data_IF_347121257887
#
_entry.id   IF_347121257887
#
_cell.length_a   1.000
_cell.length_b   1.000
_cell.length_c   1.000
_cell.angle_alpha   90.00
_cell.angle_beta   90.00
_cell.angle_gamma   90.00
#
_symmetry.space_group_name_H-M   'P 1'
#
loop_
_entity.id
_entity.type
_entity.pdbx_description
1 polymer ?
#
# COMPACT_ATOMS: atom_id res chain seq x y z
N UNK A 1 -38.52 25.56 -41.30
CA UNK A 1 -39.12 24.72 -40.40
C UNK A 1 -37.99 25.05 -39.35
N UNK A 2 -38.31 26.73 -38.31
CA UNK A 2 -37.73 27.16 -37.53
C UNK A 2 -37.89 26.20 -36.30
N UNK A 3 -36.72 25.74 -35.89
CA UNK A 3 -36.83 24.37 -34.63
C UNK A 3 -36.42 25.39 -33.58
N UNK A 4 -37.29 25.75 -32.70
CA UNK A 4 -37.10 26.06 -31.26
C UNK A 4 -36.25 25.63 -30.52
N UNK A 5 -35.15 25.83 -30.09
CA UNK A 5 -34.32 25.21 -29.51
C UNK A 5 -33.91 25.70 -27.87
N UNK A 6 -34.90 27.16 -27.48
CA UNK A 6 -34.77 27.54 -26.51
C UNK A 6 -35.06 27.17 -24.74
N UNK A 7 -35.65 25.97 -25.00
CA UNK A 7 -36.51 25.33 -23.65
C UNK A 7 -35.61 24.51 -22.94
N UNK A 8 -33.96 24.18 -23.68
CA UNK A 8 -33.23 22.72 -22.96
C UNK A 8 -31.92 23.63 -22.55
N UNK A 9 -32.07 25.04 -23.14
CA UNK A 9 -30.62 26.08 -22.75
C UNK A 9 -30.79 26.27 -21.45
N UNK A 10 -32.31 26.65 -20.86
CA UNK A 10 -32.68 27.21 -19.73
C UNK A 10 -32.80 26.10 -18.44
N UNK A 11 -33.73 25.01 -19.06
CA UNK A 11 -33.25 23.71 -18.18
C UNK A 11 -31.61 23.04 -17.73
N UNK A 12 -30.81 23.60 -18.85
CA UNK A 12 -29.46 23.20 -18.14
C UNK A 12 -28.73 24.21 -17.66
N UNK A 13 -28.75 25.94 -17.27
CA UNK A 13 -28.55 26.86 -16.30
C UNK A 13 -29.46 26.20 -15.00
N UNK A 14 -30.94 25.88 -15.12
CA UNK A 14 -31.29 25.77 -13.47
C UNK A 14 -30.78 24.64 -12.94
N UNK A 15 -30.14 23.56 -13.50
CA UNK A 15 -29.22 22.63 -12.74
C UNK A 15 -28.24 22.56 -12.45
N UNK A 16 -27.23 24.38 -12.87
CA UNK A 16 -26.00 24.83 -12.10
C UNK A 16 -26.24 25.74 -10.93
N UNK A 17 -27.17 25.88 -10.53
CA UNK A 17 -27.73 26.39 -9.01
C UNK A 17 -27.49 26.00 -7.93
N UNK A 18 -27.50 24.61 -8.10
CA UNK A 18 -27.58 24.13 -6.75
C UNK A 18 -26.13 24.05 -6.16
N UNK A 19 -25.18 24.38 -6.97
CA UNK A 19 -23.42 23.94 -6.16
C UNK A 19 -23.42 25.21 -5.33
N UNK A 20 -24.66 26.02 -4.72
CA UNK A 20 -24.04 27.16 -4.06
C UNK A 20 -25.05 27.29 -3.32
N UNK A 21 -25.26 26.92 -2.74
CA UNK A 21 -26.87 27.22 -1.54
C UNK A 21 -26.18 27.00 -0.46
N UNK A 22 -26.62 28.62 -0.02
CA UNK A 22 -25.36 29.07 1.27
C UNK A 22 -26.03 28.60 2.52
N UNK A 23 -27.09 27.38 2.43
CA UNK A 23 -27.94 27.67 3.87
C UNK A 23 -27.02 26.91 4.79
N UNK A 24 -26.60 27.45 5.97
CA UNK A 24 -26.33 26.99 6.92
C UNK A 24 -25.15 26.10 7.25
N UNK A 25 -24.19 26.27 6.46
CA UNK A 25 -22.71 25.27 6.67
C UNK A 25 -22.55 24.78 8.16
N UNK A 26 -21.73 23.83 8.19
CA UNK A 26 -21.43 23.84 10.08
C UNK A 26 -19.90 24.65 9.84
N UNK A 27 -19.87 25.12 11.49
CA UNK A 27 -18.88 26.21 11.75
C UNK A 27 -17.71 25.35 11.39
N UNK A 28 -16.56 26.07 10.99
CA UNK A 28 -15.54 25.08 10.62
C UNK A 28 -14.84 25.81 12.34
N UNK A 29 -15.21 26.34 12.91
CA UNK A 29 -14.51 26.49 14.75
C UNK A 29 -13.93 24.95 15.34
N UNK A 30 -13.08 24.98 15.37
CA UNK A 30 -12.63 23.72 16.20
C UNK A 30 -14.10 22.85 17.24
N UNK A 31 -14.18 21.89 17.06
CA UNK A 31 -15.30 21.26 17.57
C UNK A 31 -15.11 21.21 19.07
N UNK A 32 -15.81 20.70 20.34
CA UNK A 32 -15.42 20.69 21.52
C UNK A 32 -14.56 19.45 22.08
N UNK A 33 -14.82 18.31 21.18
CA UNK A 33 -14.14 16.97 21.15
C UNK A 33 -12.41 17.25 20.77
N UNK A 34 -12.62 18.70 19.53
CA UNK A 34 -11.37 18.81 18.90
C UNK A 34 -10.27 18.99 19.82
N UNK A 35 -10.46 20.22 21.17
CA UNK A 35 -9.97 20.89 21.75
C UNK A 35 -9.76 19.84 22.81
N UNK A 36 -10.75 18.79 23.06
CA UNK A 36 -9.73 17.81 24.27
C UNK A 36 -8.75 16.87 23.20
N UNK A 37 -8.75 16.49 22.31
CA UNK A 37 -7.34 16.11 21.10
C UNK A 37 -6.15 17.29 21.56
N UNK A 38 -6.49 18.41 21.54
CA UNK A 38 -5.20 19.87 21.26
C UNK A 38 -5.13 19.40 22.88
N UNK A 39 -5.68 18.97 23.61
CA UNK A 39 -5.21 19.08 25.14
C UNK A 39 -4.10 17.93 25.66
N UNK A 40 -4.74 16.92 24.95
CA UNK A 40 -3.83 15.56 25.37
C UNK A 40 -2.32 15.42 25.06
N UNK A 41 -1.60 15.15 25.88
CA UNK A 41 0.17 14.75 25.50
C UNK A 41 -0.06 13.79 24.22
N UNK A 42 0.34 14.32 23.24
CA UNK A 42 1.06 13.63 22.49
C UNK A 42 1.86 12.71 22.68
N UNK A 43 0.54 11.18 22.22
CA UNK A 43 1.60 10.27 22.15
C UNK A 43 2.27 10.23 20.97
N UNK A 44 3.37 9.71 21.07
CA UNK A 44 4.79 9.89 20.20
C UNK A 44 4.31 9.00 19.16
N UNK A 45 4.17 8.59 18.05
CA UNK A 45 3.96 8.31 17.00
C UNK A 45 4.59 7.14 16.92
N UNK A 46 3.86 5.84 16.90
CA UNK A 46 5.04 4.75 16.89
C UNK A 46 5.86 4.71 15.96
N UNK A 47 7.15 4.12 16.05
CA UNK A 47 7.91 4.14 15.13
C UNK A 47 8.03 3.76 13.55
N UNK A 48 7.56 4.79 13.22
CA UNK A 48 7.74 4.15 11.21
C UNK A 48 7.92 3.14 10.56
N UNK A 49 8.14 2.16 10.28
CA UNK A 49 8.59 0.97 9.61
C UNK A 49 9.46 1.52 8.76
N UNK A 50 11.07 0.87 9.35
CA UNK A 50 12.03 1.50 8.46
C UNK A 50 11.44 1.30 7.11
N UNK A 51 11.84 2.12 6.13
CA UNK A 51 11.87 1.71 4.52
C UNK A 51 12.90 1.27 4.32
N UNK A 52 12.61 0.24 3.70
CA UNK A 52 14.20 -0.52 3.17
C UNK A 52 14.78 0.34 2.49
N UNK A 53 16.24 0.33 2.27
CA UNK A 53 17.05 1.41 1.59
C UNK A 53 16.61 0.94 0.36
N UNK A 54 16.62 1.81 -1.20
CA UNK A 54 16.88 1.14 -2.42
C UNK A 54 17.66 0.65 -2.67
N UNK A 55 17.56 -0.51 -3.73
CA UNK A 55 18.92 -1.43 -4.08
C UNK A 55 20.11 -0.44 -5.22
N UNK A 56 21.10 -0.64 -4.39
CA UNK A 56 21.92 0.29 -5.13
C UNK A 56 22.24 -0.40 -7.04
N UNK A 57 22.30 0.67 -7.62
CA UNK A 57 22.79 0.14 -9.19
C UNK A 57 23.69 -0.53 -8.94
N UNK A 58 24.78 -0.39 -8.58
CA UNK A 58 25.82 -1.64 -8.00
C UNK A 58 26.12 -2.59 -7.26
N UNK A 59 24.76 -2.94 -6.89
CA UNK A 59 24.58 -4.46 -6.13
C UNK A 59 24.70 -5.32 -7.39
N UNK A 60 25.26 -6.37 -7.67
CA UNK A 60 25.01 -7.83 -7.89
C UNK A 60 23.73 -8.60 -7.88
N UNK A 61 23.64 -9.68 -8.62
CA UNK A 61 22.09 -10.40 -8.80
C UNK A 61 22.25 -11.36 -7.36
N UNK A 62 23.52 -11.36 -6.59
CA UNK A 62 23.81 -12.48 -5.49
C UNK A 62 23.10 -11.59 -4.01
N UNK A 63 23.80 -10.28 -4.31
CA UNK A 63 23.71 -9.06 -3.72
C UNK A 63 21.59 -8.56 -2.81
N UNK A 64 21.37 -8.90 -4.71
CA UNK A 64 19.93 -8.51 -4.83
C UNK A 64 19.16 -10.13 -4.10
N UNK A 65 19.55 -11.00 -4.17
CA UNK A 65 18.74 -12.11 -3.61
C UNK A 65 18.96 -12.36 -2.26
N UNK A 66 20.08 -11.93 -1.87
CA UNK A 66 20.37 -12.29 -0.23
C UNK A 66 19.24 -10.69 0.43
N UNK A 67 19.55 -9.55 -0.49
CA UNK A 67 18.25 -9.17 0.02
C UNK A 67 17.06 -9.14 0.43
N UNK A 68 16.76 -9.81 -0.77
CA UNK A 68 15.28 -10.11 -0.56
C UNK A 68 14.68 -11.68 0.48
N UNK A 69 15.68 -12.08 0.67
CA UNK A 69 15.40 -13.45 1.45
C UNK A 69 15.88 -12.57 2.80
N UNK A 70 16.36 -11.80 3.25
CA UNK A 70 16.90 -11.07 4.39
C UNK A 70 15.48 -10.40 4.79
N UNK A 71 14.68 -9.69 3.67
CA UNK A 71 13.31 -9.11 3.57
C UNK A 71 12.37 -10.11 4.20
N UNK A 72 12.43 -11.69 3.46
CA UNK A 72 11.54 -12.51 3.48
C UNK A 72 11.54 -12.93 5.40
N UNK A 73 12.89 -12.72 5.86
CA UNK A 73 12.46 -13.26 7.37
C UNK A 73 12.20 -12.15 7.76
N UNK A 74 12.17 -11.04 8.00
CA UNK A 74 11.75 -9.39 8.42
C UNK A 74 10.07 -9.56 8.24
N UNK A 75 9.24 -10.21 6.83
CA UNK A 75 8.32 -10.17 7.07
C UNK A 75 7.34 -11.44 7.66
N UNK A 76 8.27 -12.36 7.73
CA UNK A 76 7.27 -13.75 8.45
C UNK A 76 7.66 -13.06 9.77
N UNK A 77 8.57 -12.35 10.87
CA UNK A 77 8.58 -11.78 11.70
C UNK A 77 7.38 -11.43 12.05
N UNK A 78 7.57 -10.06 10.93
CA UNK A 78 5.99 -9.19 11.08
C UNK A 78 4.73 -9.64 11.38
N UNK A 79 4.70 -10.80 10.49
CA UNK A 79 3.22 -11.23 10.46
C UNK A 79 2.72 -12.81 11.66
N UNK A 80 3.55 -13.00 12.14
CA UNK A 80 3.67 -13.73 13.72
C UNK A 80 3.37 -12.52 14.65
N UNK A 81 4.24 -11.32 14.51
CA UNK A 81 3.37 -10.11 15.51
C UNK A 81 1.93 -10.09 15.32
N UNK A 82 1.94 -9.55 14.22
CA UNK A 82 0.95 -8.68 14.09
C UNK A 82 -0.45 -10.07 13.82
N UNK A 83 -0.34 -10.81 13.71
CA UNK A 83 -1.52 -12.11 13.61
C UNK A 83 -2.31 -11.76 14.98
N UNK A 84 -1.96 -11.85 16.38
CA UNK A 84 -3.53 -11.72 17.00
C UNK A 84 -3.99 -10.41 16.94
N UNK A 85 -3.63 -8.97 16.66
CA UNK A 85 -3.75 -7.90 16.50
C UNK A 85 -4.72 -8.05 14.96
N UNK A 86 -4.61 -8.59 13.82
CA UNK A 86 -5.27 -8.82 12.96
C UNK A 86 -6.59 -9.46 13.13
N UNK A 87 -6.40 -10.60 13.55
CA UNK A 87 -7.56 -11.92 14.06
C UNK A 87 -8.68 -11.07 14.93
N UNK A 88 -8.02 -10.46 15.87
CA UNK A 88 -9.05 -9.56 17.19
C UNK A 88 -9.71 -8.59 16.30
N UNK A 89 -9.21 -7.76 15.32
CA UNK A 89 -9.79 -6.88 14.99
C UNK A 89 -10.53 -7.59 13.07
N UNK A 90 -10.54 -8.62 13.10
CA UNK A 90 -11.62 -9.32 11.77
C UNK A 90 -12.26 -9.89 12.84
N UNK A 91 -12.93 -9.71 14.19
CA UNK A 91 -13.75 -10.11 14.85
C UNK A 91 -14.44 -9.39 15.53
N UNK A 92 -13.55 -8.12 14.49
CA UNK A 92 -14.55 -6.84 15.95
C UNK A 92 -15.53 -6.48 15.12
N UNK A 93 -16.38 -5.64 15.49
CA UNK A 93 -17.43 -4.22 14.90
C UNK A 93 -16.66 -3.18 13.87
N UNK A 94 -16.61 -3.60 12.73
CA UNK A 94 -16.42 -1.98 11.88
C UNK A 94 -16.27 -0.96 12.97
N UNK A 95 -14.83 -0.22 12.66
CA UNK A 95 -15.05 1.04 13.00
C UNK A 95 -14.88 1.33 14.59
N UNK A 96 -14.81 -0.05 15.00
CA UNK A 96 -14.24 0.24 16.46
C UNK A 96 -12.77 -0.09 16.77
N UNK A 97 -12.16 -0.08 17.98
CA UNK A 97 -10.53 0.27 18.28
C UNK A 97 -10.14 -0.89 17.61
N UNK A 98 -10.87 -2.28 18.13
CA UNK A 98 -9.76 -3.13 17.77
C UNK A 98 -9.45 -3.76 16.17
N UNK A 99 -10.93 -3.40 15.45
CA UNK A 99 -11.31 -3.28 14.17
C UNK A 99 -9.98 -2.71 13.28
N UNK A 100 -9.63 -1.22 13.85
CA UNK A 100 -9.10 0.24 13.59
C UNK A 100 -7.21 -0.22 13.69
N UNK A 101 -7.31 -1.31 14.85
CA UNK A 101 -5.95 -1.87 15.25
C UNK A 101 -5.56 -2.96 14.66
N UNK A 102 -6.60 -3.83 13.79
CA UNK A 102 -6.24 -4.96 13.61
C UNK A 102 -5.61 -4.45 11.14
N UNK A 103 -6.54 -3.61 11.34
CA UNK A 103 -6.19 -2.99 9.82
C UNK A 103 -4.84 -2.44 10.17
N UNK A 104 -4.43 -1.52 10.60
CA UNK A 104 -3.09 -0.98 11.36
C UNK A 104 -2.21 -2.06 11.33
N UNK A 105 -2.43 -3.12 11.79
CA UNK A 105 -1.66 -4.40 11.81
C UNK A 105 -0.87 -5.07 10.63
N UNK A 106 -2.23 -4.93 10.01
CA UNK A 106 -2.07 -5.78 8.59
C UNK A 106 -1.33 -5.02 7.78
N UNK A 107 -1.80 -3.17 7.46
CA UNK A 107 -1.11 -2.81 6.27
C UNK A 107 0.73 -2.53 7.05
N UNK A 108 1.16 -2.79 8.37
CA UNK A 108 2.26 -2.81 8.40
C UNK A 108 3.46 -4.06 7.91
N UNK A 109 2.00 -5.44 8.05
CA UNK A 109 2.89 -6.46 7.46
C UNK A 109 2.70 -6.35 5.94
N UNK A 110 1.75 -6.12 5.18
CA UNK A 110 1.66 -5.56 3.76
C UNK A 110 3.12 -4.85 3.25
N UNK A 111 3.10 -3.72 4.23
CA UNK A 111 4.44 -2.73 3.57
C UNK A 111 5.89 -3.86 4.05
N UNK A 112 6.10 -5.03 4.76
CA UNK A 112 7.00 -5.42 5.29
C UNK A 112 7.51 -6.72 3.76
N UNK A 113 6.44 -6.41 3.16
CA UNK A 113 6.61 -7.79 2.11
C UNK A 113 7.33 -6.79 0.87
N UNK A 114 6.94 -5.44 0.38
CA UNK A 114 7.39 -4.45 -0.23
C UNK A 114 9.19 -4.77 -0.86
N UNK A 115 9.40 -5.16 0.31
CA UNK A 115 11.64 -5.08 -0.66
C UNK A 115 11.24 -6.16 -1.51
N UNK A 116 10.47 -7.40 -1.05
CA UNK A 116 10.48 -8.94 -2.22
C UNK A 116 10.79 -8.29 -3.50
N UNK A 117 8.74 -7.57 -3.94
CA UNK A 117 8.66 -6.97 -5.00
C UNK A 117 9.55 -6.39 -5.22
N UNK A 118 10.06 -5.36 -4.82
CA UNK A 118 11.28 -4.61 -5.35
C UNK A 118 12.17 -5.31 -6.19
N UNK A 119 12.69 -5.95 -5.39
CA UNK A 119 14.16 -7.05 -5.89
C UNK A 119 13.67 -7.94 -7.31
N UNK A 120 11.84 -8.04 -7.02
CA UNK A 120 11.82 -8.52 -8.71
C UNK A 120 11.77 -7.94 -9.76
N UNK A 121 11.29 -6.46 -9.44
CA UNK A 121 10.95 -5.55 -10.44
C UNK A 121 12.53 -4.99 -10.76
N UNK A 122 13.09 -5.05 -10.09
CA UNK A 122 14.72 -4.30 -9.81
C UNK A 122 15.91 -5.48 -10.84
N UNK A 123 15.60 -6.69 -10.71
CA UNK A 123 15.71 -8.20 -12.05
C UNK A 123 15.11 -8.01 -12.81
N UNK A 124 13.92 -7.61 -13.11
CA UNK A 124 13.02 -7.67 -14.56
C UNK A 124 13.48 -6.31 -15.30
N UNK A 125 14.31 -5.53 -14.40
CA UNK A 125 14.60 -4.36 -15.20
C UNK A 125 16.04 -4.45 -15.64
N UNK A 126 16.88 -5.44 -14.88
CA UNK A 126 17.92 -5.51 -15.76
C UNK A 126 18.01 -6.61 -16.34
N UNK A 127 16.85 -7.74 -16.65
CA UNK A 127 16.90 -8.71 -17.72
C UNK A 127 16.83 -8.06 -18.71
N UNK A 128 16.30 -7.27 -18.75
CA UNK A 128 15.83 -6.34 -19.96
C UNK A 128 16.48 -5.55 -21.00
N UNK A 129 17.52 -4.96 -20.17
CA UNK A 129 19.02 -4.64 -20.23
C UNK A 129 19.77 -5.46 -20.51
N UNK A 130 19.90 -6.22 -20.41
CA UNK A 130 20.67 -7.65 -20.33
C UNK A 130 20.31 -7.86 -22.32
N UNK A 131 19.00 -8.23 -22.47
CA UNK A 131 18.50 -8.55 -23.29
C UNK A 131 18.62 -7.41 -24.73
N UNK A 132 18.28 -6.25 -23.82
CA UNK A 132 18.86 -5.27 -25.43
C UNK A 132 20.12 -5.31 -25.58
N UNK A 133 20.94 -5.64 -25.15
CA UNK A 133 22.82 -5.80 -25.05
C UNK A 133 23.01 -7.25 -25.93
N UNK A 134 22.10 -7.97 -25.91
CA UNK A 134 22.22 -9.16 -26.21
C UNK A 134 23.09 -9.76 -25.87
N UNK A 135 23.62 -9.70 -24.18
CA UNK A 135 24.05 -10.86 -23.88
C UNK A 135 23.19 -12.00 -22.93
N UNK A 136 23.13 -12.90 -23.77
CA UNK A 136 22.06 -14.20 -22.97
C UNK A 136 22.79 -15.11 -22.23
N UNK A 137 23.97 -14.81 -21.92
CA UNK A 137 24.59 -15.42 -20.30
C UNK A 137 24.10 -14.98 -19.39
N UNK A 138 23.86 -13.70 -19.42
CA UNK A 138 23.62 -12.45 -17.93
C UNK A 138 21.99 -12.08 -18.40
N UNK A 139 21.50 -12.54 -19.23
CA UNK A 139 19.89 -12.50 -19.27
C UNK A 139 19.39 -13.62 -18.46
N UNK A 140 19.87 -15.17 -19.20
CA UNK A 140 19.63 -16.71 -18.74
C UNK A 140 20.24 -16.44 -16.63
N UNK A 141 20.87 -16.22 -16.74
CA UNK A 141 21.66 -15.98 -14.96
C UNK A 141 20.41 -15.13 -13.70
N UNK A 142 19.86 -13.72 -14.78
CA UNK A 142 18.99 -13.24 -14.46
C UNK A 142 17.65 -14.13 -14.27
N UNK A 143 17.10 -14.77 -14.92
CA UNK A 143 16.02 -15.54 -15.32
C UNK A 143 16.15 -16.41 -14.13
N UNK A 144 16.94 -17.41 -13.56
CA UNK A 144 16.96 -18.03 -12.93
C UNK A 144 16.70 -17.68 -11.33
N UNK A 145 17.16 -16.48 -11.41
CA UNK A 145 17.36 -15.46 -9.89
C UNK A 145 15.84 -15.10 -9.48
N UNK A 146 15.18 -14.45 -10.70
CA UNK A 146 13.80 -14.08 -10.87
C UNK A 146 12.44 -15.27 -10.48
N UNK A 147 13.24 -16.66 -10.88
CA UNK A 147 12.32 -17.83 -10.33
C UNK A 147 12.54 -18.09 -9.44
N UNK A 148 13.70 -18.01 -8.51
CA UNK A 148 13.84 -18.10 -7.15
C UNK A 148 13.27 -17.52 -6.28
N UNK A 149 13.26 -15.80 -6.31
CA UNK A 149 12.37 -14.84 -5.65
C UNK A 149 10.78 -14.96 -6.13
N UNK A 150 10.24 -15.92 -6.90
CA UNK A 150 8.96 -15.53 -7.48
C UNK A 150 8.29 -16.55 -6.37
N UNK A 151 9.01 -17.55 -5.57
CA UNK A 151 8.43 -18.27 -4.98
C UNK A 151 8.17 -17.54 -3.12
N UNK A 152 9.05 -16.78 -3.65
CA UNK A 152 9.04 -15.84 -2.12
C UNK A 152 7.68 -15.13 -2.19
N UNK A 153 8.11 -14.54 -2.92
CA UNK A 153 6.77 -13.40 -3.61
C UNK A 153 5.48 -13.97 -3.27
N UNK A 154 5.09 -14.93 -3.89
CA UNK A 154 4.26 -16.16 -4.12
C UNK A 154 3.88 -15.89 -2.43
N UNK A 155 4.74 -17.03 -1.82
CA UNK A 155 4.24 -17.50 -0.07
C UNK A 155 3.86 -16.31 0.45
N UNK A 156 4.52 -14.77 0.40
CA UNK A 156 3.88 -13.96 1.31
C UNK A 156 2.67 -13.29 1.18
N UNK A 157 2.29 -13.58 -0.55
CA UNK A 157 1.35 -13.06 -0.91
C UNK A 157 -0.11 -13.92 -0.70
N UNK A 158 0.02 -15.17 -0.44
CA UNK A 158 -0.48 -16.07 0.36
C UNK A 158 -0.85 -16.20 1.44
N UNK A 159 0.04 -15.96 2.50
CA UNK A 159 0.09 -15.35 4.15
C UNK A 159 -0.44 -14.33 4.25
N UNK A 160 -0.92 -13.65 3.25
CA UNK A 160 -1.47 -12.01 4.02
C UNK A 160 -2.83 -12.24 2.92
N UNK A 161 -2.93 -13.42 1.95
CA UNK A 161 -4.57 -12.94 1.40
C UNK A 161 -5.22 -14.37 2.53
N UNK A 162 -4.67 -14.90 2.92
CA UNK A 162 -5.07 -15.94 4.70
C UNK A 162 -5.50 -14.76 5.66
N UNK A 163 -4.78 -14.09 5.67
CA UNK A 163 -5.45 -12.77 6.77
C UNK A 163 -6.92 -11.50 5.88
N UNK A 164 -7.06 -11.89 5.02
CA UNK A 164 -8.42 -11.03 4.46
C UNK A 164 -9.65 -11.73 4.80
N UNK A 165 -10.52 -11.20 4.64
CA UNK A 165 -12.28 -12.08 4.96
C UNK A 165 -12.03 -12.59 3.79
N UNK A 166 -12.93 -13.67 3.85
CA UNK A 166 -13.74 -14.11 2.66
C UNK A 166 -14.97 -13.40 1.89
#
# INVERSE_FOLDING_TARGET
MTIRLLPAAALLCAGLSGCAQTTNYPSLAPRPIEREVLRAEAVPPASAPAVAAPIPPSADVAAIIARAQAADVLFREALEKARPAVEAGRAAPEGSDAWVSGQQAYSSVDAAATPVADALGELDRRREDAATAGDAATEAAITDALVQLQALYEAQRSALAALLPA
#
